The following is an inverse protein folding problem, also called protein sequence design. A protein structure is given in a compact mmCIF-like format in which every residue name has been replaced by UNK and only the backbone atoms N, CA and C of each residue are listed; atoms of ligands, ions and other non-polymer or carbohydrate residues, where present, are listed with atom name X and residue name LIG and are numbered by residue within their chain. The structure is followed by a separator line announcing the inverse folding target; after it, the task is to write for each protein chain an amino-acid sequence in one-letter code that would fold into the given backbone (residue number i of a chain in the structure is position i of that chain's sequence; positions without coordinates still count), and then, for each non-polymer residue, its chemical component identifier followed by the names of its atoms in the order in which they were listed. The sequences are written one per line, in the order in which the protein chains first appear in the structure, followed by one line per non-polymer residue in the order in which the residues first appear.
data_IF_638866982127
#
_entry.id   IF_638866982127
#
_cell.length_a   1.000
_cell.length_b   1.000
_cell.length_c   1.000
_cell.angle_alpha   90.00
_cell.angle_beta   90.00
_cell.angle_gamma   90.00
#
_symmetry.space_group_name_H-M   'P 1'
#
loop_
_entity.id
_entity.type
_entity.pdbx_description
1 polymer ?
#
# COMPACT_ATOMS: atom_id res chain seq x y z
N UNK A 1 2.62 12.74 -10.46
CA UNK A 1 2.26 12.08 -9.59
C UNK A 1 3.24 10.62 -9.65
N UNK A 2 3.50 10.73 -8.34
CA UNK A 2 5.25 9.78 -8.20
C UNK A 2 4.91 9.22 -7.04
N UNK A 3 4.28 7.67 -6.97
CA UNK A 3 4.37 6.90 -5.88
C UNK A 3 5.87 6.66 -5.20
N UNK A 4 6.55 6.98 -4.09
CA UNK A 4 7.62 6.03 -2.98
C UNK A 4 6.89 6.05 -1.77
N UNK A 5 6.70 4.47 -1.40
CA UNK A 5 6.16 3.50 -0.68
C UNK A 5 5.32 2.68 -1.39
N UNK A 6 6.27 1.33 -1.90
CA UNK A 6 5.74 0.25 -2.52
C UNK A 6 5.08 -0.78 -1.26
N UNK A 7 3.98 -0.40 -0.92
CA UNK A 7 2.95 -0.95 0.09
C UNK A 7 2.33 -1.40 -1.27
N UNK A 8 2.22 -3.01 -1.05
CA UNK A 8 1.30 -3.37 -2.09
C UNK A 8 -0.27 -3.00 -2.69
N UNK A 9 -0.55 -2.93 -4.04
CA UNK A 9 -1.86 -2.30 -4.39
C UNK A 9 -2.75 -3.78 -4.13
N UNK A 10 -3.72 -2.89 -3.68
CA UNK A 10 -5.17 -3.69 -2.49
C UNK A 10 -5.86 -3.52 -4.02
N UNK A 11 -6.49 -4.53 -4.21
CA UNK A 11 -7.68 -4.75 -4.99
C UNK A 11 -8.88 -3.76 -5.11
N UNK A 12 -9.26 -3.11 -5.95
CA UNK A 12 -10.27 -2.47 -6.28
C UNK A 12 -10.95 -2.82 -7.52
N UNK A 13 -12.40 -3.39 -7.31
CA UNK A 13 -12.96 -3.79 -8.59
C UNK A 13 -14.14 -3.69 -8.19
N UNK A 14 -14.53 -2.26 -9.77
CA UNK A 14 -15.40 -1.25 -9.88
C UNK A 14 -16.46 -2.49 -11.22
N UNK A 15 -17.58 -2.87 -10.82
CA UNK A 15 -18.29 -3.79 -11.89
C UNK A 15 -19.92 -3.56 -11.69
N UNK A 16 -19.99 -2.60 -12.35
CA UNK A 16 -21.15 -1.78 -12.49
C UNK A 16 -22.75 -2.89 -13.07
N UNK A 17 -23.41 -2.76 -12.47
CA UNK A 17 -25.47 -2.42 -13.10
C UNK A 17 -25.76 -4.34 -13.57
N UNK A 18 -27.46 -4.69 -12.49
CA UNK A 18 -27.73 -5.40 -13.15
C UNK A 18 -28.49 -5.83 -12.23
N UNK A 19 -29.56 -5.12 -11.52
CA UNK A 19 -31.23 -5.23 -11.32
C UNK A 19 -31.93 -6.32 -9.74
N UNK A 20 -32.62 -5.73 -9.80
CA UNK A 20 -33.47 -5.66 -8.25
C UNK A 20 -34.18 -6.96 -8.03
N UNK A 21 -33.87 -7.72 -6.91
CA UNK A 21 -35.78 -8.79 -6.51
C UNK A 21 -35.23 -8.64 -4.77
N UNK A 22 -36.34 -7.90 -4.33
CA UNK A 22 -36.38 -8.00 -2.38
C UNK A 22 -36.88 -9.50 -2.47
N UNK A 23 -36.32 -9.87 -1.19
CA UNK A 23 -36.97 -10.64 -0.11
C UNK A 23 -36.58 -10.37 1.23
N UNK A 24 -36.89 -10.18 2.06
CA UNK A 24 -36.77 -10.19 3.39
C UNK A 24 -36.74 -11.43 4.00
N UNK A 25 -35.65 -11.44 5.41
CA UNK A 25 -36.35 -11.56 6.46
C UNK A 25 -35.07 -10.98 7.72
N UNK A 26 -35.13 -10.32 8.50
CA UNK A 26 -34.28 -10.17 9.54
C UNK A 26 -33.67 -11.09 10.45
N UNK A 27 -32.84 -10.58 11.76
CA UNK A 27 -31.66 -12.06 12.21
C UNK A 27 -31.87 -12.08 13.37
N UNK A 28 -31.29 -14.13 13.39
CA UNK A 28 -30.93 -14.48 14.55
C UNK A 28 -29.39 -13.90 15.00
N UNK A 29 -29.94 -13.79 16.43
CA UNK A 29 -28.34 -13.64 17.26
C UNK A 29 -28.18 -14.59 17.73
N UNK A 30 -26.35 -14.99 17.92
CA UNK A 30 -25.99 -15.78 18.51
C UNK A 30 -24.75 -15.17 18.87
N UNK A 31 -24.64 -15.32 20.23
CA UNK A 31 -23.35 -14.99 20.53
C UNK A 31 -22.80 -16.02 21.09
N UNK A 32 -21.43 -16.47 20.65
CA UNK A 32 -20.29 -16.90 21.48
C UNK A 32 -19.23 -17.13 20.75
N UNK A 33 -18.01 -17.45 20.82
CA UNK A 33 -17.61 -17.36 22.90
C UNK A 33 -15.77 -17.61 22.14
N UNK A 34 -15.22 -16.91 22.62
CA UNK A 34 -13.79 -16.97 22.33
C UNK A 34 -13.33 -18.49 23.37
N UNK A 35 -12.32 -18.75 22.18
CA UNK A 35 -11.98 -20.27 22.27
C UNK A 35 -10.51 -20.20 22.39
N UNK A 36 -10.11 -20.74 23.58
CA UNK A 36 -8.35 -20.21 23.90
C UNK A 36 -7.58 -20.95 23.15
N UNK A 37 -6.75 -20.78 22.70
CA UNK A 37 -5.65 -21.48 21.44
C UNK A 37 -4.76 -22.34 22.19
N UNK A 38 -5.28 -23.90 22.25
CA UNK A 38 -4.44 -25.14 22.69
C UNK A 38 -3.77 -25.07 21.65
N UNK A 39 -2.49 -25.53 21.47
CA UNK A 39 -1.24 -25.65 20.68
C UNK A 39 -1.90 -26.72 20.13
N UNK A 40 -2.05 -27.27 18.54
CA UNK A 40 -1.98 -28.38 17.83
C UNK A 40 -0.83 -28.36 16.81
N UNK A 41 0.00 -29.93 16.82
CA UNK A 41 1.22 -30.44 16.57
C UNK A 41 1.78 -30.40 15.36
N UNK A 42 2.56 -29.73 14.95
CA UNK A 42 3.48 -29.44 13.67
C UNK A 42 3.41 -30.96 13.24
N UNK A 43 3.39 -31.10 11.46
CA UNK A 43 3.78 -32.31 10.68
C UNK A 43 2.97 -32.51 9.73
N UNK A 44 1.88 -33.27 10.31
CA UNK A 44 0.50 -34.01 9.58
C UNK A 44 0.07 -33.68 8.65
N UNK A 45 -0.15 -32.29 7.87
CA UNK A 45 -0.73 -31.83 7.05
C UNK A 45 -0.80 -30.07 6.01
N UNK A 46 0.85 -29.65 6.89
CA UNK A 46 1.57 -28.39 6.27
C UNK A 46 2.45 -29.16 5.08
N UNK A 47 1.89 -29.44 3.69
CA UNK A 47 2.80 -29.75 2.65
C UNK A 47 3.81 -28.88 2.35
N UNK A 48 5.42 -29.55 2.54
CA UNK A 48 6.34 -28.53 2.11
C UNK A 48 6.43 -28.27 0.68
N UNK A 49 5.56 -28.85 0.00
CA UNK A 49 5.44 -28.12 -1.89
C UNK A 49 4.76 -26.68 -1.93
N UNK A 50 3.45 -26.49 -0.67
CA UNK A 50 2.82 -25.54 -0.62
C UNK A 50 3.57 -24.67 0.35
N UNK A 51 3.95 -24.70 1.67
CA UNK A 51 4.50 -23.81 2.49
C UNK A 51 6.00 -23.66 2.53
N UNK A 52 6.08 -22.45 3.19
CA UNK A 52 7.70 -21.61 3.10
C UNK A 52 7.33 -21.09 4.30
N UNK A 53 8.21 -21.08 5.59
CA UNK A 53 8.50 -20.14 6.66
C UNK A 53 8.24 -18.70 6.80
N UNK A 54 8.85 -18.49 5.37
CA UNK A 54 9.23 -17.07 5.06
C UNK A 54 7.48 -16.18 4.54
N UNK A 55 6.71 -17.39 4.52
CA UNK A 55 5.20 -16.93 3.45
C UNK A 55 4.41 -15.50 4.22
N UNK A 56 4.06 -14.34 3.70
CA UNK A 56 3.42 -13.19 4.31
C UNK A 56 1.53 -13.68 3.68
N UNK A 57 1.38 -14.80 2.87
CA UNK A 57 0.37 -14.96 2.58
C UNK A 57 0.35 -16.25 2.18
N UNK A 58 -1.18 -17.05 2.56
CA UNK A 58 -2.06 -17.82 1.87
C UNK A 58 -2.22 -17.82 0.51
N UNK A 59 -1.62 -18.55 -0.37
CA UNK A 59 -2.07 -18.30 -1.95
C UNK A 59 -3.70 -19.51 -2.01
N UNK A 60 -4.23 -18.99 -2.72
CA UNK A 60 -5.31 -19.55 -3.60
C UNK A 60 -5.34 -21.31 -4.27
N UNK A 61 -4.26 -20.94 -4.99
CA UNK A 61 -3.86 -22.08 -5.97
C UNK A 61 -2.15 -22.05 -6.31
N UNK A 62 -1.54 -22.54 -7.00
CA UNK A 62 -0.72 -22.60 -8.20
C UNK A 62 -1.12 -22.51 -9.55
N UNK A 63 -0.40 -22.23 -10.16
CA UNK A 63 -0.51 -22.39 -12.29
C UNK A 63 1.11 -22.90 -12.32
N UNK A 64 0.37 -24.09 -13.25
CA UNK A 64 1.51 -24.25 -14.17
C UNK A 64 1.21 -24.04 -15.99
N UNK A 65 2.23 -23.66 -16.20
CA UNK A 65 2.68 -23.00 -17.17
C UNK A 65 2.61 -24.48 -18.60
N UNK A 66 2.11 -24.98 -19.50
CA UNK A 66 1.75 -26.41 -20.03
C UNK A 66 2.05 -26.15 -21.90
N UNK A 67 2.23 -24.65 -21.80
CA UNK A 67 2.64 -24.24 -23.42
C UNK A 67 3.48 -22.82 -23.66
N UNK A 68 3.30 -22.32 -24.28
CA UNK A 68 4.46 -21.34 -25.12
C UNK A 68 4.50 -20.23 -23.50
N UNK A 69 5.60 -19.76 -23.72
CA UNK A 69 5.62 -18.68 -22.53
C UNK A 69 4.62 -17.45 -22.55
N UNK A 70 4.05 -17.22 -21.25
CA UNK A 70 2.65 -16.39 -21.05
C UNK A 70 3.38 -14.79 -20.40
N UNK A 71 3.32 -14.10 -21.56
CA UNK A 71 2.92 -12.68 -20.98
C UNK A 71 2.85 -12.40 -19.14
N UNK A 72 3.90 -11.71 -18.78
CA UNK A 72 3.28 -10.96 -17.68
C UNK A 72 2.69 -9.24 -17.75
N UNK A 73 1.38 -9.01 -16.77
CA UNK A 73 1.08 -8.02 -16.85
C UNK A 73 1.20 -7.81 -15.60
N UNK A 74 1.13 -6.49 -15.45
CA UNK A 74 1.40 -5.57 -14.01
C UNK A 74 0.14 -4.47 -13.96
N UNK A 75 -0.26 -4.49 -13.23
CA UNK A 75 -1.07 -3.31 -12.43
C UNK A 75 -0.62 -2.41 -12.21
N UNK A 76 -0.23 -1.46 -12.46
CA UNK A 76 0.38 0.17 -12.08
C UNK A 76 -0.96 1.03 -11.24
N UNK A 77 -0.21 1.24 -10.06
CA UNK A 77 -0.79 2.52 -9.08
C UNK A 77 -2.31 1.58 -8.93
N UNK A 78 -3.23 2.38 -8.81
CA UNK A 78 -4.77 2.38 -8.60
C UNK A 78 -5.47 2.26 -10.12
N UNK A 79 -5.13 1.96 -11.32
CA UNK A 79 -5.24 1.92 -12.41
C UNK A 79 -5.97 0.93 -12.80
N UNK A 80 -7.36 0.59 -13.39
CA UNK A 80 -8.33 -0.53 -13.43
C UNK A 80 -7.32 -1.78 -14.49
N UNK A 81 -6.89 -0.48 -15.56
CA UNK A 81 -6.30 -1.50 -16.19
C UNK A 81 -4.55 -2.15 -15.72
N UNK A 82 -4.53 -2.95 -17.11
CA UNK A 82 -3.04 -3.85 -16.86
C UNK A 82 -1.56 -3.46 -17.48
N UNK A 83 -0.64 -3.51 -17.68
CA UNK A 83 0.01 -2.70 -18.51
C UNK A 83 1.34 -3.81 -18.96
N UNK A 84 1.38 -4.24 -20.44
CA UNK A 84 1.89 -5.01 -20.68
C UNK A 84 3.83 -5.31 -20.35
N UNK A 85 4.36 -5.72 -19.97
CA UNK A 85 5.79 -6.09 -19.92
C UNK A 85 6.14 -7.02 -20.77
N UNK A 86 8.22 -7.12 -21.01
CA UNK A 86 8.56 -7.66 -21.55
C UNK A 86 8.77 -9.26 -21.17
N UNK A 87 8.14 -9.24 -19.45
CA UNK A 87 8.34 -10.75 -18.72
C UNK A 87 7.37 -11.57 -19.02
N UNK A 88 7.83 -12.64 -19.18
CA UNK A 88 7.10 -14.25 -19.10
C UNK A 88 7.51 -15.35 -18.57
N UNK A 89 6.31 -15.75 -18.22
CA UNK A 89 6.40 -17.22 -17.30
C UNK A 89 6.66 -18.40 -17.81
N UNK A 90 7.78 -18.23 -18.01
CA UNK A 90 8.61 -19.69 -18.78
C UNK A 90 7.68 -21.11 -18.78
N UNK A 91 7.78 -21.77 -20.05
CA UNK A 91 7.07 -22.93 -20.07
C UNK A 91 7.77 -23.81 -19.00
N UNK A 92 6.59 -24.79 -18.14
CA UNK A 92 6.79 -25.58 -17.64
C UNK A 92 7.05 -25.51 -15.93
N UNK A 93 6.98 -23.67 -16.21
CA UNK A 93 7.54 -22.91 -14.67
C UNK A 93 5.72 -23.55 -14.03
N UNK A 94 6.01 -23.86 -12.72
CA UNK A 94 4.94 -23.21 -11.71
C UNK A 94 4.91 -22.47 -10.54
N UNK A 95 4.04 -21.75 -10.61
CA UNK A 95 4.17 -20.15 -9.98
C UNK A 95 2.57 -20.33 -8.51
N UNK A 96 2.59 -19.65 -7.64
CA UNK A 96 1.58 -19.45 -6.54
C UNK A 96 0.62 -18.41 -7.23
N UNK A 97 -0.39 -18.67 -6.82
CA UNK A 97 -1.73 -17.64 -7.29
C UNK A 97 -2.60 -17.37 -5.99
N UNK A 98 -2.56 -15.95 -5.60
CA UNK A 98 -3.16 -15.22 -4.29
C UNK A 98 -4.76 -14.84 -4.71
N UNK A 99 -5.14 -14.97 -6.01
CA UNK A 99 -6.14 -14.12 -6.71
C UNK A 99 -6.38 -14.40 -7.98
N UNK A 100 -7.84 -14.03 -8.10
CA UNK A 100 -8.18 -13.93 -9.84
C UNK A 100 -8.46 -11.98 -10.23
N UNK A 101 -8.38 -11.48 -11.30
CA UNK A 101 -8.65 -10.29 -11.57
C UNK A 101 -9.52 -10.79 -13.23
N UNK A 102 -10.24 -10.12 -12.91
CA UNK A 102 -11.38 -10.25 -14.04
C UNK A 102 -11.70 -8.53 -15.10
N UNK A 103 -10.95 -8.73 -16.22
CA UNK A 103 -10.47 -7.48 -16.88
C UNK A 103 -10.81 -7.63 -18.76
N UNK A 104 -11.80 -6.88 -18.95
CA UNK A 104 -12.65 -6.82 -20.31
C UNK A 104 -12.93 -8.48 -20.83
N UNK A 105 -13.85 -9.15 -19.52
CA UNK A 105 -14.00 -10.53 -20.19
C UNK A 105 -13.15 -11.53 -19.68
N UNK A 106 -11.77 -11.15 -19.73
CA UNK A 106 -10.54 -12.17 -19.58
C UNK A 106 -10.27 -12.25 -17.83
N UNK A 107 -10.18 -13.18 -17.14
CA UNK A 107 -9.58 -13.85 -16.18
C UNK A 107 -8.08 -13.73 -16.50
N UNK A 108 -7.88 -13.15 -15.38
CA UNK A 108 -5.91 -12.99 -14.89
C UNK A 108 -5.93 -13.53 -13.55
N UNK A 109 -4.42 -14.67 -13.23
CA UNK A 109 -4.11 -15.06 -12.21
C UNK A 109 -3.37 -14.23 -11.48
N UNK A 110 -3.04 -13.63 -10.07
CA UNK A 110 -2.27 -12.58 -9.75
C UNK A 110 -1.49 -13.49 -8.65
N UNK A 111 -0.29 -13.43 -9.23
CA UNK A 111 1.19 -14.22 -8.85
C UNK A 111 1.70 -13.53 -7.41
N UNK A 112 2.19 -12.20 -7.03
CA UNK A 112 2.68 -11.66 -6.34
C UNK A 112 3.27 -9.96 -6.65
N UNK A 113 2.89 -8.89 -6.00
CA UNK A 113 3.57 -7.61 -6.41
C UNK A 113 2.90 -7.16 -7.39
N UNK A 114 1.71 -7.05 -8.15
CA UNK A 114 0.88 -6.78 -8.78
C UNK A 114 1.38 -7.21 -10.03
N UNK A 115 1.56 -8.61 -10.15
CA UNK A 115 1.69 -9.25 -11.44
C UNK A 115 0.94 -10.33 -11.28
N UNK A 116 0.47 -10.39 -13.44
CA UNK A 116 -0.69 -11.39 -13.44
C UNK A 116 -0.52 -11.73 -14.62
N UNK A 117 -0.97 -13.41 -14.67
CA UNK A 117 -0.97 -14.07 -15.89
C UNK A 117 -2.35 -14.28 -16.43
N UNK A 118 -2.51 -13.98 -17.73
CA UNK A 118 -3.74 -14.41 -18.64
C UNK A 118 -4.12 -15.94 -18.37
N UNK A 119 -5.59 -15.97 -17.71
CA UNK A 119 -6.04 -17.25 -18.08
C UNK A 119 -5.92 -17.73 -19.37
N UNK A 120 -5.33 -19.04 -19.99
CA UNK A 120 -5.75 -19.62 -21.08
C UNK A 120 -5.42 -20.97 -21.00
N UNK A 121 -5.80 -21.84 -22.11
CA UNK A 121 -5.60 -23.02 -22.19
C UNK A 121 -4.19 -23.60 -22.33
N UNK A 122 -3.11 -22.82 -22.36
CA UNK A 122 -1.77 -22.84 -21.83
C UNK A 122 -1.41 -23.06 -20.01
N UNK A 123 -2.46 -22.47 -19.13
CA UNK A 123 -2.21 -21.96 -17.86
C UNK A 123 -3.14 -22.78 -17.16
N UNK A 124 -2.54 -24.00 -16.32
CA UNK A 124 -3.08 -24.96 -15.56
C UNK A 124 -3.43 -24.53 -14.29
N UNK A 125 -4.45 -24.19 -13.76
CA UNK A 125 -4.71 -23.44 -12.46
C UNK A 125 -4.68 -25.01 -11.38
N UNK A 126 -4.24 -25.17 -9.83
CA UNK A 126 -5.04 -25.94 -9.30
C UNK A 126 -5.00 -25.47 -7.93
N UNK A 127 -6.29 -25.67 -7.67
CA UNK A 127 -6.42 -24.98 -5.90
C UNK A 127 -5.72 -25.54 -4.49
N UNK A 128 -5.64 -24.73 -4.03
CA UNK A 128 -4.62 -24.82 -2.83
C UNK A 128 -5.90 -26.04 -2.14
N UNK A 129 -5.40 -27.10 -1.71
CA UNK A 129 -5.97 -28.47 -0.53
C UNK A 129 -6.58 -27.96 0.47
N UNK A 130 -8.06 -28.09 1.11
CA UNK A 130 -8.73 -27.20 2.49
C UNK A 130 -7.44 -27.76 3.54
N UNK A 131 -6.96 -29.08 3.20
CA UNK A 131 -6.63 -29.86 4.63
C UNK A 131 -5.02 -28.35 4.96
N UNK A 132 -4.26 -28.73 3.66
CA UNK A 132 -2.98 -27.94 3.61
C UNK A 132 -3.17 -26.40 4.05
N UNK A 133 -4.41 -25.87 3.50
CA UNK A 133 -4.93 -24.49 3.88
C UNK A 133 -5.21 -24.12 5.15
N UNK A 134 -6.39 -25.01 5.71
CA UNK A 134 -6.20 -25.28 7.22
C UNK A 134 -5.02 -25.13 7.61
N UNK A 135 -4.26 -25.90 7.64
CA UNK A 135 -2.50 -25.97 8.42
C UNK A 135 -1.97 -24.47 8.39
N UNK A 136 -2.11 -24.00 6.96
CA UNK A 136 -1.23 -22.62 6.60
C UNK A 136 -1.60 -21.47 7.41
N UNK A 137 -2.70 -21.27 7.22
CA UNK A 137 -3.61 -20.25 7.97
C UNK A 137 -3.37 -19.62 9.69
N UNK A 138 -2.83 -20.54 10.35
CA UNK A 138 -2.49 -19.82 11.70
C UNK A 138 -0.88 -20.04 12.15
N UNK A 139 -0.49 -20.51 10.82
CA UNK A 139 1.05 -20.57 10.93
C UNK A 139 1.54 -19.19 10.19
N UNK A 140 0.92 -18.72 8.98
CA UNK A 140 1.17 -17.35 8.18
C UNK A 140 0.60 -16.23 8.90
N UNK A 141 -0.95 -16.42 9.88
CA UNK A 141 -1.28 -15.45 10.70
C UNK A 141 -0.34 -14.80 11.88
N UNK A 142 0.08 -16.41 12.79
CA UNK A 142 1.36 -16.09 13.91
C UNK A 142 2.81 -15.55 13.33
N UNK A 143 2.96 -15.78 11.90
CA UNK A 143 4.28 -15.26 11.63
C UNK A 143 4.23 -14.04 11.35
N UNK A 144 3.58 -13.34 10.52
CA UNK A 144 3.07 -12.02 10.56
C UNK A 144 2.54 -10.85 12.05
N UNK A 145 2.30 -11.51 12.89
CA UNK A 145 2.03 -11.17 13.96
C UNK A 145 3.27 -11.23 14.93
N UNK A 146 4.14 -12.25 14.72
CA UNK A 146 5.41 -12.37 15.59
C UNK A 146 6.61 -11.16 15.03
N UNK A 147 6.47 -11.33 13.19
CA UNK A 147 7.74 -10.56 12.79
C UNK A 147 7.32 -8.90 13.03
N UNK A 148 6.02 -8.58 12.71
CA UNK A 148 5.64 -6.78 13.26
C UNK A 148 4.95 -6.43 14.29
N UNK A 149 5.08 -7.54 15.58
CA UNK A 149 5.77 -7.01 16.64
C UNK A 149 6.80 -6.73 17.09
N UNK A 150 7.78 -7.82 16.81
CA UNK A 150 8.69 -8.17 16.97
C UNK A 150 9.94 -6.88 16.36
N UNK A 151 9.75 -6.07 15.29
CA UNK A 151 9.94 -4.88 14.82
C UNK A 151 9.19 -3.32 15.37
N UNK A 152 8.12 -3.65 15.97
CA UNK A 152 7.31 -2.68 16.61
C UNK A 152 7.94 -2.76 17.99
N UNK A 153 8.67 -3.68 18.28
CA UNK A 153 9.45 -3.52 19.74
C UNK A 153 10.78 -2.68 20.02
N UNK A 154 11.14 -2.70 18.77
CA UNK A 154 12.44 -1.48 18.70
C UNK A 154 12.01 -0.09 18.37
N UNK A 155 11.30 0.06 18.43
CA UNK A 155 10.57 1.40 18.14
C UNK A 155 9.84 2.20 19.70
N UNK A 156 10.68 3.61 19.56
CA UNK A 156 10.84 3.97 21.27
C UNK A 156 9.54 4.65 21.58
N UNK A 157 8.63 5.02 20.64
CA UNK A 157 7.66 5.92 21.39
C UNK A 157 5.87 5.15 21.27
N UNK A 158 5.16 5.05 22.15
CA UNK A 158 3.72 4.55 21.83
C UNK A 158 3.55 5.13 21.12
N UNK A 159 3.11 6.29 20.34
CA UNK A 159 2.32 6.79 19.15
C UNK A 159 3.37 6.39 17.51
N UNK A 160 4.42 6.00 17.70
CA UNK A 160 5.32 5.44 16.19
C UNK A 160 5.06 4.02 16.31
N UNK A 161 5.09 3.24 17.21
CA UNK A 161 4.66 1.72 17.50
C UNK A 161 3.12 1.58 16.65
N UNK A 162 2.32 2.11 17.23
CA UNK A 162 0.60 2.47 17.04
C UNK A 162 0.73 2.78 14.94
N UNK A 163 1.83 3.68 14.98
CA UNK A 163 1.84 4.15 13.61
C UNK A 163 2.46 3.11 12.22
N UNK A 164 2.87 2.73 13.11
CA UNK A 164 3.73 1.54 12.63
C UNK A 164 2.97 0.15 12.02
N UNK A 165 2.46 -0.35 13.27
CA UNK A 165 1.71 -1.11 13.44
C UNK A 165 0.15 -0.96 12.44
N UNK A 166 -0.19 -0.03 12.64
CA UNK A 166 -0.99 0.74 11.50
C UNK A 166 -0.94 0.62 9.94
N UNK A 167 -0.08 1.31 9.72
CA UNK A 167 0.69 1.48 8.52
C UNK A 167 0.84 -0.02 8.03
N UNK A 168 1.24 -0.75 8.52
CA UNK A 168 2.12 -2.50 8.39
C UNK A 168 0.77 -3.12 8.13
N UNK A 169 -0.04 -2.96 8.63
CA UNK A 169 -1.38 -4.27 8.29
C UNK A 169 -2.11 -3.08 7.04
N UNK A 170 -2.05 -1.60 7.02
CA UNK A 170 -3.02 -0.74 5.94
C UNK A 170 -1.84 -1.13 4.52
N UNK A 171 -0.82 -1.76 5.14
CA UNK A 171 -0.19 -1.92 3.60
C UNK A 171 -0.13 -3.22 3.20
N UNK A 172 -0.45 -4.30 4.18
CA UNK A 172 -0.54 -5.94 3.82
C UNK A 172 -2.26 -6.24 3.53
N UNK A 173 -3.23 -5.96 3.60
CA UNK A 173 -4.45 -5.90 3.70
C UNK A 173 -5.40 -5.48 2.38
N UNK A 174 -5.65 -5.96 1.92
CA UNK A 174 -6.48 -5.15 0.63
C UNK A 174 -8.24 -5.27 1.30
N UNK A 175 -8.99 -4.33 1.06
CA UNK A 175 -10.04 -4.47 1.11
C UNK A 175 -10.86 -5.60 0.10
N UNK A 176 -11.93 -6.08 0.46
CA UNK A 176 -12.80 -7.66 -0.26
C UNK A 176 -13.76 -6.42 -0.29
N UNK A 177 -14.18 -5.92 -1.65
CA UNK A 177 -15.12 -5.30 -2.18
C UNK A 177 -16.42 -5.93 -2.87
N UNK A 178 -15.49 -7.39 -3.27
CA UNK A 178 -16.45 -8.67 -3.66
C UNK A 178 -17.55 -8.89 -2.67
N UNK A 179 -17.27 -9.19 -1.28
CA UNK A 179 -17.70 -9.69 0.07
C UNK A 179 -18.77 -8.40 0.07
N UNK A 180 -17.92 -6.80 0.14
CA UNK A 180 -18.75 -6.29 0.70
C UNK A 180 -20.02 -5.76 -0.41
N UNK A 181 -19.82 -5.86 -1.38
CA UNK A 181 -21.33 -5.87 -2.64
C UNK A 181 -21.79 -7.29 -2.55
N UNK A 182 -21.57 -7.97 -1.76
CA UNK A 182 -22.29 -9.42 -2.42
C UNK A 182 -22.04 -10.24 -3.34
N UNK A 183 -21.57 -9.80 -4.18
CA UNK A 183 -20.89 -10.19 -5.52
C UNK A 183 -20.01 -10.86 -5.66
N UNK A 184 -19.43 -11.54 -4.21
CA UNK A 184 -18.49 -13.10 -3.86
C UNK A 184 -17.66 -12.68 -2.91
N UNK A 185 -16.11 -12.88 -2.66
CA UNK A 185 -15.23 -12.61 -1.84
C UNK A 185 -15.03 -13.98 -0.51
N UNK A 186 -14.77 -13.87 0.39
CA UNK A 186 -14.10 -14.67 0.54
C UNK A 186 -14.67 -14.35 2.68
N UNK A 187 -15.19 -15.34 2.89
CA UNK A 187 -16.12 -15.18 4.15
C UNK A 187 -14.94 -14.82 5.56
N UNK A 188 -13.65 -15.58 5.36
CA UNK A 188 -12.14 -15.08 6.01
C UNK A 188 -11.92 -13.70 6.50
N UNK A 189 -12.53 -12.65 5.28
CA UNK A 189 -12.14 -11.30 5.43
C UNK A 189 -13.13 -10.82 6.64
N UNK A 190 -14.17 -11.43 7.33
CA UNK A 190 -14.65 -10.96 8.27
C UNK A 190 -13.98 -11.31 9.78
N UNK A 191 -12.33 -11.77 9.48
CA UNK A 191 -11.91 -12.42 10.74
C UNK A 191 -10.04 -11.58 10.53
N UNK A 192 -9.71 -11.85 11.86
CA UNK A 192 -8.31 -11.60 11.56
C UNK A 192 -7.17 -12.19 10.73
N UNK A 193 -7.77 -13.35 10.59
CA UNK A 193 -6.88 -14.22 9.71
C UNK A 193 -7.11 -13.77 7.96
N UNK A 194 -8.04 -13.88 7.57
CA UNK A 194 -8.93 -12.70 6.30
C UNK A 194 -7.43 -11.68 6.04
N UNK A 195 -6.94 -10.56 7.54
CA UNK A 195 -6.59 -9.79 7.32
C UNK A 195 -4.96 -10.17 7.64
N UNK A 196 -4.85 -10.79 8.49
CA UNK A 196 -3.16 -11.26 8.87
C UNK A 196 -2.33 -12.47 7.54
N UNK A 197 -3.54 -13.30 7.20
CA UNK A 197 -2.45 -14.81 6.32
C UNK A 197 -3.30 -14.56 4.92
N UNK A 198 -3.65 -13.57 4.72
CA UNK A 198 -4.38 -13.75 3.23
C UNK A 198 -4.22 -12.00 3.00
N UNK A 199 -4.06 -11.56 3.51
CA UNK A 199 -4.09 -9.89 2.95
C UNK A 199 -5.01 -9.16 2.68
N UNK A 200 -6.39 -10.07 2.66
CA UNK A 200 -7.57 -9.36 2.58
C UNK A 200 -8.92 -9.73 3.54
N UNK A 201 -9.39 -8.51 4.02
CA UNK A 201 -10.31 -8.59 4.85
C UNK A 201 -11.77 -7.04 4.55
N UNK A 202 -12.74 -7.18 5.44
CA UNK A 202 -13.72 -6.13 5.61
C UNK A 202 -13.35 -5.53 6.68
N UNK A 203 -14.23 -4.50 7.07
CA UNK A 203 -14.03 -3.25 8.53
C UNK A 203 -13.97 -4.44 9.28
N UNK A 204 -14.50 -5.55 10.07
CA UNK A 204 -13.90 -6.59 11.17
C UNK A 204 -12.68 -7.26 11.52
N UNK A 205 -12.30 -7.46 10.00
CA UNK A 205 -11.17 -8.24 10.13
C UNK A 205 -9.99 -7.26 10.16
N UNK A 206 -10.21 -6.25 9.69
CA UNK A 206 -9.03 -4.99 9.99
C UNK A 206 -8.88 -4.77 11.10
N UNK A 207 -10.10 -4.45 11.65
CA UNK A 207 -10.27 -4.10 13.29
C UNK A 207 -9.91 -5.07 14.19
N UNK A 208 -10.16 -6.20 13.78
CA UNK A 208 -9.83 -7.65 14.58
C UNK A 208 -8.14 -7.92 14.58
N UNK A 209 -7.68 -7.89 13.44
CA UNK A 209 -6.24 -7.85 13.25
C UNK A 209 -5.05 -6.45 13.89
N UNK A 210 -5.68 -5.41 13.65
CA UNK A 210 -5.20 -4.33 14.50
C UNK A 210 -5.40 -4.36 16.61
N UNK A 211 -6.15 -4.56 16.47
CA UNK A 211 -6.65 -5.33 18.27
C UNK A 211 -5.55 -6.73 18.32
N UNK A 212 -5.22 -7.67 17.70
CA UNK A 212 -4.39 -8.54 18.06
C UNK A 212 -2.53 -8.06 17.81
N UNK A 213 -2.79 -7.10 17.10
CA UNK A 213 -1.21 -6.41 16.65
C UNK A 213 -0.74 -5.78 18.29
N UNK A 214 -1.50 -4.67 18.45
CA UNK A 214 -1.81 -3.66 19.27
C UNK A 214 -1.66 -4.36 20.63
N UNK A 215 -2.79 -5.32 20.99
CA UNK A 215 -2.59 -5.94 22.36
C UNK A 215 -1.40 -7.02 22.59
N UNK A 216 -0.44 -7.40 21.60
CA UNK A 216 0.49 -7.92 21.56
C UNK A 216 1.41 -6.83 21.87
N UNK A 217 2.00 -5.75 20.96
CA UNK A 217 2.57 -5.13 21.39
C UNK A 217 2.33 -3.93 22.88
N UNK A 218 1.34 -4.24 23.47
CA UNK A 218 1.63 -4.05 25.17
C UNK A 218 0.78 -2.41 24.52
N UNK A 219 0.11 -2.73 23.63
CA UNK A 219 -0.67 -0.85 23.89
C UNK A 219 -2.51 -1.30 24.06
N UNK A 220 -2.95 -0.86 24.86
CA UNK A 220 -4.36 -0.49 25.32
C UNK A 220 -5.38 -0.43 24.56
N UNK A 221 -6.31 -1.23 23.88
CA UNK A 221 -6.89 -0.90 23.08
C UNK A 221 -8.42 -1.61 22.89
N UNK A 222 -9.33 -1.67 22.34
CA UNK A 222 -10.38 -2.55 22.15
C UNK A 222 -10.73 -2.00 20.86
N UNK A 223 -12.00 -2.98 20.32
CA UNK A 223 -12.68 -2.75 18.92
C UNK A 223 -14.15 -2.32 19.76
N UNK A 224 -14.90 -1.53 18.38
CA UNK A 224 -15.96 -0.75 18.82
C UNK A 224 -16.64 -0.82 17.43
N UNK A 225 -18.14 -1.16 17.57
CA UNK A 225 -19.09 -1.42 16.31
C UNK A 225 -19.78 -0.70 16.38
N UNK A 226 -20.30 -0.18 15.08
CA UNK A 226 -21.25 1.09 15.31
C UNK A 226 -21.98 0.98 13.32
N UNK A 227 -22.32 2.21 13.15
CA UNK A 227 -22.57 2.75 11.83
C UNK A 227 -21.59 3.51 10.95
N UNK A 228 -21.57 3.67 9.45
CA UNK A 228 -20.59 4.65 8.95
C UNK A 228 -21.21 4.64 7.81
N UNK A 229 -21.20 6.47 7.31
CA UNK A 229 -21.55 7.06 6.27
C UNK A 229 -20.19 7.14 5.10
N UNK A 230 -19.89 6.56 4.11
CA UNK A 230 -18.14 7.44 3.52
C UNK A 230 -19.35 8.18 2.09
N UNK A 231 -20.06 8.55 2.00
CA UNK A 231 -21.38 9.49 0.99
C UNK A 231 -21.46 8.69 -0.54
N UNK A 232 -21.41 7.56 -0.02
CA UNK A 232 -21.91 6.09 -1.10
C UNK A 232 -23.16 6.53 -1.94
N UNK A 233 -24.44 7.57 -1.04
CA UNK A 233 -25.38 7.01 -1.37
C UNK A 233 -26.34 5.97 -0.90
N UNK A 234 -25.26 5.19 -0.25
CA UNK A 234 -25.78 4.08 0.59
C UNK A 234 -26.63 4.20 2.34
N UNK A 235 -26.26 4.93 2.68
CA UNK A 235 -26.23 5.85 3.85
C UNK A 235 -25.67 5.10 4.82
N UNK A 236 -26.00 5.11 6.24
CA UNK A 236 -24.93 4.54 7.12
C UNK A 236 -25.47 3.24 6.83
N UNK A 237 -23.88 2.51 7.26
CA UNK A 237 -23.89 1.28 7.03
C UNK A 237 -23.19 0.39 8.01
N UNK A 238 -23.57 -0.73 8.42
CA UNK A 238 -23.03 -1.94 10.32
C UNK A 238 -21.33 -1.47 9.68
N UNK A 239 -20.48 -0.95 10.66
CA UNK A 239 -19.17 -0.79 10.64
C UNK A 239 -18.46 -1.23 12.10
N UNK A 240 -17.02 -1.53 12.63
CA UNK A 240 -16.51 -1.51 13.28
C UNK A 240 -15.39 -1.34 13.19
N UNK A 241 -14.36 -0.78 14.17
CA UNK A 241 -13.14 -0.02 14.20
C UNK A 241 -12.61 -0.17 15.43
N UNK A 242 -11.60 0.25 15.91
CA UNK A 242 -10.85 -0.04 16.98
C UNK A 242 -11.19 1.58 18.18
N UNK A 243 -10.84 1.68 19.31
CA UNK A 243 -10.41 2.45 20.20
C UNK A 243 -9.08 1.94 20.74
N UNK A 244 -8.13 3.10 20.56
CA UNK A 244 -6.77 2.64 21.25
C UNK A 244 -6.34 3.77 22.54
N UNK A 245 -5.28 3.26 23.40
CA UNK A 245 -5.58 4.16 24.92
C UNK A 245 -4.04 4.86 24.64
N UNK A 246 -3.74 5.87 24.41
CA UNK A 246 -1.95 6.72 24.02
C UNK A 246 -2.47 7.71 24.99
N UNK A 247 -1.50 8.17 25.99
CA UNK A 247 -0.72 8.96 26.88
C UNK A 247 -2.24 9.06 27.66
N UNK A 248 -2.72 8.19 28.32
CA UNK A 248 -3.95 8.18 29.24
C UNK A 248 -5.19 8.70 28.75
N UNK A 249 -5.48 8.85 27.48
CA UNK A 249 -6.58 9.50 26.67
C UNK A 249 -6.81 8.06 25.74
N UNK A 250 -8.11 7.85 25.34
CA UNK A 250 -8.56 6.71 24.43
C UNK A 250 -9.06 8.10 23.10
N UNK A 251 -8.64 7.34 22.01
CA UNK A 251 -8.97 7.88 20.33
C UNK A 251 -9.31 6.81 19.88
N UNK A 252 -10.32 6.97 18.69
CA UNK A 252 -10.45 6.72 17.27
C UNK A 252 -9.54 6.04 16.09
N UNK A 253 -9.06 4.81 16.29
CA UNK A 253 -8.26 4.25 14.63
C UNK A 253 -9.04 3.74 13.96
N UNK A 254 -9.45 3.86 12.89
CA UNK A 254 -10.23 3.16 11.80
C UNK A 254 -8.60 2.53 10.95
N UNK A 255 -9.03 1.34 10.63
CA UNK A 255 -7.70 1.12 9.99
C UNK A 255 -8.51 0.27 8.15
N UNK A 256 -9.65 0.35 8.22
CA UNK A 256 -10.74 0.53 6.96
C UNK A 256 -10.51 1.18 6.40
N UNK A 257 -10.63 2.88 6.99
CA UNK A 257 -11.33 4.10 5.87
C UNK A 257 -10.04 4.53 6.23
N UNK A 258 -9.02 4.37 7.27
CA UNK A 258 -7.44 4.76 7.37
C UNK A 258 -6.14 3.77 5.74
N UNK A 259 -6.68 3.00 5.56
CA UNK A 259 -6.32 2.47 4.44
C UNK A 259 -6.53 3.15 3.43
N UNK A 260 -6.15 4.19 3.25
CA UNK A 260 -6.03 5.19 1.76
C UNK A 260 -4.82 5.50 1.26
N UNK A 261 -4.17 4.97 0.12
CA UNK A 261 -2.86 5.64 -0.38
C UNK A 261 -2.84 7.35 -0.59
N UNK A 262 -3.79 7.91 -0.24
CA UNK A 262 -3.79 9.19 -0.54
C UNK A 262 -3.07 9.76 0.63
N UNK A 263 -3.80 9.47 1.76
CA UNK A 263 -3.59 9.93 3.40
C UNK A 263 -3.03 8.88 4.29
N UNK A 264 -2.21 8.27 4.57
CA UNK A 264 -1.92 6.86 5.04
C UNK A 264 -2.60 7.04 6.52
N UNK A 265 -2.95 8.46 7.04
CA UNK A 265 -3.29 8.31 8.50
C UNK A 265 -4.65 9.10 8.28
N UNK A 266 -5.90 9.01 7.61
CA UNK A 266 -6.89 9.13 7.56
C UNK A 266 -7.78 8.44 8.92
N UNK A 267 -8.63 8.97 9.66
CA UNK A 267 -9.23 8.39 10.86
C UNK A 267 -8.18 7.99 11.80
N UNK A 268 -7.10 8.09 11.67
CA UNK A 268 -6.00 7.83 12.88
C UNK A 268 -5.96 8.93 13.87
N UNK A 269 -6.37 8.19 15.26
CA UNK A 269 -6.17 9.16 16.61
C UNK A 269 -6.97 10.12 16.49
N UNK A 270 -8.42 10.00 16.00
CA UNK A 270 -9.68 10.83 16.11
C UNK A 270 -10.48 11.06 17.54
N UNK A 271 -10.81 12.30 18.22
CA UNK A 271 -11.53 12.25 19.01
C UNK A 271 -13.27 12.08 18.90
N UNK A 272 -13.63 11.83 19.74
CA UNK A 272 -15.00 11.70 19.42
C UNK A 272 -16.10 12.43 18.26
N UNK A 273 -15.85 14.10 18.81
CA UNK A 273 -15.72 15.06 17.63
C UNK A 273 -15.92 15.10 16.21
N UNK A 274 -14.16 14.27 15.97
CA UNK A 274 -14.11 14.25 14.55
C UNK A 274 -14.86 13.12 13.98
N UNK A 275 -14.76 11.95 14.94
CA UNK A 275 -14.80 10.29 14.20
C UNK A 275 -16.57 10.68 14.46
N UNK A 276 -17.38 11.06 14.93
CA UNK A 276 -18.78 11.50 14.77
C UNK A 276 -18.94 12.14 13.67
N UNK A 277 -18.54 13.07 12.75
CA UNK A 277 -19.11 13.31 11.66
C UNK A 277 -19.20 12.36 10.65
N UNK A 278 -19.41 11.16 10.50
CA UNK A 278 -20.01 9.82 9.56
C UNK A 278 -19.65 9.00 10.36
N UNK A 279 -19.43 8.76 11.42
CA UNK A 279 -19.48 7.54 12.18
C UNK A 279 -20.30 7.80 13.25
N UNK A 280 -21.24 6.15 13.88
CA UNK A 280 -22.09 6.44 14.87
C UNK A 280 -22.49 5.58 15.98
N UNK A 281 -22.07 5.52 17.41
CA UNK A 281 -21.56 4.27 17.92
C UNK A 281 -22.78 4.80 19.42
N UNK A 282 -22.62 3.76 19.91
CA UNK A 282 -23.71 3.80 21.48
C UNK A 282 -23.29 3.96 22.57
N UNK A 283 -21.77 3.53 22.57
CA UNK A 283 -21.33 3.14 23.88
C UNK A 283 -20.43 4.56 24.21
N UNK A 284 -19.76 4.92 25.37
CA UNK A 284 -19.30 5.80 26.18
C UNK A 284 -17.71 5.69 25.88
N UNK A 285 -17.11 6.35 24.82
CA UNK A 285 -15.92 6.23 24.41
C UNK A 285 -14.88 6.84 25.00
N UNK A 286 -15.10 7.87 25.69
CA UNK A 286 -14.61 9.09 26.40
C UNK A 286 -13.31 9.76 25.82
N UNK A 287 -13.16 9.26 24.37
CA UNK A 287 -12.15 10.14 23.16
C UNK A 287 -12.11 11.42 22.83
N UNK A 288 -11.92 12.10 23.83
CA UNK A 288 -12.30 13.75 23.70
C UNK A 288 -10.96 14.77 23.44
N UNK A 289 -10.09 14.14 23.47
CA UNK A 289 -8.67 14.74 23.18
C UNK A 289 -8.15 14.61 21.90
N UNK A 290 -7.98 15.98 21.33
CA UNK A 290 -7.67 16.36 19.97
C UNK A 290 -5.98 16.24 19.74
N UNK A 291 -4.80 15.58 20.82
CA UNK A 291 -3.40 16.15 20.62
C UNK A 291 -2.88 15.43 19.38
N UNK A 292 -3.52 14.32 18.85
CA UNK A 292 -3.25 13.96 17.93
C UNK A 292 -4.41 14.07 16.41
N UNK A 293 -4.97 14.45 16.85
CA UNK A 293 -6.18 14.47 15.41
C UNK A 293 -5.47 15.28 14.32
N UNK A 294 -4.08 15.78 14.01
CA UNK A 294 -3.34 16.10 13.45
C UNK A 294 -3.42 15.27 12.17
N UNK A 295 -3.13 13.90 12.61
CA UNK A 295 -2.81 12.84 11.82
C UNK A 295 -3.50 12.50 10.73
N UNK A 296 -5.07 13.02 11.00
CA UNK A 296 -6.03 12.86 9.45
C UNK A 296 -6.09 13.92 8.75
N UNK A 297 -4.70 14.57 8.37
CA UNK A 297 -4.18 15.67 7.51
C UNK A 297 -3.13 15.30 6.87
N UNK A 298 -2.26 14.84 7.86
CA UNK A 298 -0.83 14.36 7.60
C UNK A 298 -0.86 14.21 6.22
N UNK A 299 0.06 14.90 5.13
CA UNK A 299 1.03 14.34 4.07
C UNK A 299 2.46 14.21 4.56
N UNK A 300 2.67 12.48 4.48
CA UNK A 300 3.75 12.38 5.07
C UNK A 300 4.53 11.66 3.42
N UNK A 301 5.59 12.42 3.24
CA UNK A 301 6.44 11.75 2.42
C UNK A 301 7.84 10.66 2.67
N UNK A 302 8.16 10.63 3.88
CA UNK A 302 9.01 9.68 4.52
C UNK A 302 9.03 9.90 6.12
N UNK A 303 8.77 8.18 7.09
CA UNK A 303 7.90 7.80 8.40
C UNK A 303 9.34 7.32 9.04
N UNK A 304 10.39 8.05 9.91
CA UNK A 304 10.93 7.31 10.37
C UNK A 304 10.20 6.81 11.96
N UNK A 305 9.77 5.59 12.03
CA UNK A 305 9.60 5.16 13.01
C UNK A 305 10.33 5.16 14.27
N UNK A 306 12.06 4.70 13.92
CA UNK A 306 12.72 4.59 15.53
C UNK A 306 12.80 5.70 15.78
N UNK A 307 13.36 6.75 15.27
CA UNK A 307 13.29 8.09 16.10
C UNK A 307 11.93 8.85 16.03
N UNK A 308 10.93 8.53 15.50
CA UNK A 308 9.64 8.81 15.75
C UNK A 308 9.26 10.22 15.34
N UNK A 309 9.51 10.39 13.84
CA UNK A 309 10.00 11.65 12.99
C UNK A 309 8.98 11.27 11.48
N UNK A 310 8.53 11.84 11.06
CA UNK A 310 8.06 11.91 9.85
C UNK A 310 8.61 13.27 8.96
N UNK A 311 8.74 13.35 7.57
CA UNK A 311 9.11 14.67 6.52
C UNK A 311 7.87 14.54 5.99
N UNK A 312 6.97 16.18 5.82
CA UNK A 312 6.41 16.91 5.25
C UNK A 312 6.48 17.65 4.07
N UNK A 313 5.73 18.23 3.26
CA UNK A 313 5.83 19.43 2.65
C UNK A 313 4.90 20.31 3.16
N UNK A 314 5.83 21.57 3.36
CA UNK A 314 4.93 23.17 3.37
C UNK A 314 5.00 23.68 2.87
N UNK A 315 4.09 24.71 2.27
CA UNK A 315 3.69 25.88 1.25
C UNK A 315 5.69 26.42 1.33
N UNK A 316 6.33 26.63 2.35
CA UNK A 316 7.71 27.25 2.06
C UNK A 316 8.77 26.18 1.76
N UNK A 317 8.87 25.18 2.19
CA UNK A 317 10.05 23.91 2.54
C UNK A 317 9.60 22.72 2.63
N UNK A 318 10.32 21.72 3.16
CA UNK A 318 10.36 20.57 3.95
C UNK A 318 10.79 20.56 5.02
N UNK A 319 9.86 20.27 6.20
CA UNK A 319 10.05 20.11 7.42
C UNK A 319 10.09 18.71 7.95
N UNK A 320 11.19 18.42 9.12
CA UNK A 320 10.79 16.98 9.75
C UNK A 320 10.26 17.28 10.89
N UNK A 321 9.25 16.41 11.23
CA UNK A 321 7.84 16.79 12.65
C UNK A 321 8.19 15.74 13.48
N UNK A 322 8.31 15.72 15.09
CA UNK A 322 8.14 15.06 15.69
C UNK A 322 6.42 14.37 15.79
N UNK A 323 6.55 13.11 15.59
CA UNK A 323 5.13 12.33 16.00
C UNK A 323 4.50 12.56 17.10
N UNK A 324 5.07 13.06 18.14
CA UNK A 324 4.67 13.38 19.77
C UNK A 324 4.00 14.44 19.81
N UNK A 325 3.99 15.38 18.83
CA UNK A 325 4.23 17.06 18.99
C UNK A 325 4.58 17.44 18.02
N UNK A 326 3.85 18.06 16.79
CA UNK A 326 3.43 18.38 15.67
C UNK A 326 4.33 20.34 15.65
N UNK A 327 4.28 20.66 16.84
CA UNK A 327 5.00 21.66 17.35
C UNK A 327 6.32 21.33 17.61
N UNK A 328 7.08 20.52 17.73
CA UNK A 328 8.21 20.16 17.07
C UNK A 328 8.62 20.06 15.97
N UNK A 329 9.69 20.94 15.60
CA UNK A 329 9.52 20.31 13.92
C UNK A 329 11.30 21.36 13.46
N UNK A 330 11.75 20.71 12.46
CA UNK A 330 13.20 21.80 12.00
C UNK A 330 12.74 21.69 10.80
N UNK A 331 13.26 22.83 9.96
CA UNK A 331 12.80 23.01 8.16
C UNK A 331 14.37 22.02 7.99
N UNK A 332 14.32 21.37 7.05
CA UNK A 332 15.50 20.53 6.58
C UNK A 332 15.83 21.24 4.92
N UNK A 333 15.29 21.87 4.00
CA UNK A 333 15.69 22.73 3.22
C UNK A 333 16.15 24.33 2.94
N UNK A 334 16.80 24.76 2.25
CA UNK A 334 16.99 26.14 2.23
C UNK A 334 16.15 26.79 2.19
N UNK A 335 16.43 28.65 2.72
CA UNK A 335 15.39 29.73 3.00
C UNK A 335 14.70 29.91 1.50
N UNK A 336 13.45 29.57 1.37
CA UNK A 336 12.73 30.11 0.11
C UNK A 336 12.51 28.87 -0.84
N UNK A 337 13.01 28.24 -0.71
CA UNK A 337 12.95 26.69 -1.31
C UNK A 337 11.37 26.35 -1.78
N UNK A 338 10.69 26.45 -2.49
CA UNK A 338 9.48 26.02 -2.75
C UNK A 338 9.50 24.69 -3.47
N UNK A 339 8.91 23.68 -2.72
CA UNK A 339 8.87 22.44 -3.41
C UNK A 339 7.61 21.91 -3.61
N UNK A 340 7.85 21.33 -4.89
CA UNK A 340 6.84 20.99 -5.83
C UNK A 340 6.74 19.21 -6.06
N UNK A 341 6.11 18.74 -6.06
CA UNK A 341 5.87 17.33 -5.88
C UNK A 341 6.49 16.52 -4.92
N UNK A 342 6.52 15.24 -4.63
CA UNK A 342 6.70 14.30 -3.69
C UNK A 342 8.34 14.12 -3.76
N UNK A 343 9.51 14.25 -3.22
CA UNK A 343 10.88 14.11 -2.60
C UNK A 343 10.97 12.77 -2.68
N UNK A 344 12.47 12.54 -3.03
CA UNK A 344 12.69 10.87 -3.04
C UNK A 344 13.95 11.30 -2.44
N UNK A 345 14.48 9.86 -1.54
CA UNK A 345 15.76 9.77 -0.35
C UNK A 345 16.21 8.55 -0.70
N UNK A 346 17.16 8.65 -1.29
CA UNK A 346 18.46 7.90 -1.81
C UNK A 346 19.85 8.25 -0.79
N UNK A 347 20.05 7.06 0.35
CA UNK A 347 21.23 6.62 0.87
C UNK A 347 21.36 8.04 1.97
N UNK A 348 20.45 8.63 2.26
CA UNK A 348 20.91 9.94 3.12
C UNK A 348 20.81 11.25 2.47
N UNK A 349 20.43 11.29 1.65
CA UNK A 349 20.23 12.71 0.55
C UNK A 349 19.03 12.66 0.10
N UNK A 350 18.30 13.40 0.46
CA UNK A 350 17.09 14.00 -0.51
C UNK A 350 16.89 14.53 -1.45
N UNK A 351 16.40 14.03 -2.44
CA UNK A 351 16.26 14.69 -3.81
C UNK A 351 14.56 15.36 -4.14
N UNK A 352 14.44 17.02 -4.93
CA UNK A 352 13.15 16.81 -4.84
C UNK A 352 13.12 18.52 -5.70
N UNK A 353 12.28 18.80 -6.86
CA UNK A 353 12.44 19.70 -7.38
C UNK A 353 11.19 21.08 -6.77
N UNK A 354 11.98 21.59 -7.23
CA UNK A 354 11.83 23.37 -6.86
C UNK A 354 11.37 24.23 -8.59
N UNK A 355 11.03 25.24 -7.65
CA UNK A 355 10.94 26.87 -8.94
C UNK A 355 12.22 26.95 -9.74
N UNK A 356 13.49 26.63 -9.12
CA UNK A 356 14.69 26.39 -9.89
C UNK A 356 15.06 25.38 -10.32
N UNK A 357 14.47 24.36 -10.48
CA UNK A 357 14.78 22.97 -10.82
C UNK A 357 15.28 21.58 -9.66
N UNK A 358 15.70 20.25 -10.06
CA UNK A 358 16.04 19.57 -8.95
C UNK A 358 17.41 20.20 -8.61
N UNK A 359 17.08 19.57 -7.12
CA UNK A 359 17.42 19.95 -5.91
C UNK A 359 17.95 18.84 -5.28
N UNK A 360 18.93 19.05 -4.54
CA UNK A 360 19.69 17.71 -3.53
C UNK A 360 19.87 18.62 -2.02
N UNK A 361 19.54 17.66 -1.10
CA UNK A 361 19.92 18.16 0.24
C UNK A 361 20.28 17.08 1.01
N UNK A 362 21.40 16.71 2.33
CA UNK A 362 21.36 16.05 3.79
C UNK A 362 20.28 15.64 3.79
N UNK A 363 19.66 14.62 4.79
CA UNK A 363 18.20 14.74 5.15
C UNK A 363 18.26 15.20 7.07
N UNK A 364 19.41 15.60 7.28
CA UNK A 364 19.43 16.73 8.02
C UNK A 364 19.71 18.48 7.77
N UNK A 365 19.76 18.38 6.25
CA UNK A 365 19.58 19.81 5.71
C UNK A 365 20.97 20.25 5.23
N UNK A 366 21.79 19.26 5.36
CA UNK A 366 23.33 19.66 5.19
C UNK A 366 23.61 19.85 3.68
N UNK A 367 24.26 20.69 2.71
CA UNK A 367 25.10 20.54 2.09
C UNK A 367 24.17 20.76 0.83
N UNK A 368 23.28 21.48 0.75
CA UNK A 368 22.27 21.48 -0.44
C UNK A 368 22.78 22.44 -1.60
N UNK A 369 22.49 21.76 -2.95
CA UNK A 369 23.08 21.71 -3.97
C UNK A 369 22.02 21.50 -5.32
N UNK A 370 22.08 22.59 -6.31
CA UNK A 370 21.35 22.48 -7.59
C UNK A 370 22.33 21.16 -8.13
N UNK A 371 20.92 20.45 -8.82
CA UNK A 371 21.72 19.77 -9.85
C UNK A 371 21.39 20.08 -11.67
N UNK A 372 22.43 19.81 -12.42
CA UNK A 372 22.20 20.56 -13.31
C UNK A 372 21.86 19.80 -14.28
N UNK A 373 20.15 19.95 -14.37
CA UNK A 373 19.35 19.26 -15.16
C UNK A 373 18.60 20.06 -16.08
N UNK A 374 18.37 21.31 -15.89
CA UNK A 374 17.84 22.07 -16.48
C UNK A 374 16.25 22.66 -15.46
N UNK A 375 15.47 22.48 -16.64
CA UNK A 375 13.91 22.60 -16.22
C UNK A 375 13.21 21.13 -15.86
N UNK A 376 13.15 20.75 -14.88
CA UNK A 376 12.99 19.03 -15.17
C UNK A 376 11.63 19.23 -14.33
N UNK A 377 10.66 18.41 -14.75
CA UNK A 377 9.16 18.09 -14.91
C UNK A 377 9.29 16.76 -13.71
N UNK A 378 9.78 16.04 -14.17
CA UNK A 378 9.58 14.67 -12.74
C UNK A 378 11.04 14.18 -13.31
N UNK A 379 10.57 13.23 -11.78
CA UNK A 379 12.67 12.49 -11.34
C UNK A 379 12.08 11.22 -10.63
N UNK A 380 13.03 10.43 -10.85
CA UNK A 380 13.53 9.10 -10.01
C UNK A 380 14.44 8.93 -9.86
N UNK A 381 14.78 8.65 -8.51
CA UNK A 381 16.23 8.48 -8.45
C UNK A 381 16.51 6.40 -8.24
N UNK A 382 17.31 5.94 -9.30
CA UNK A 382 17.45 4.90 -9.15
C UNK A 382 18.66 4.25 -9.46
N UNK A 383 18.93 3.07 -8.45
CA UNK A 383 20.40 2.51 -8.73
C UNK A 383 22.05 3.85 -8.89
N UNK A 384 21.95 4.69 -8.03
CA UNK A 384 22.58 5.50 -7.66
C UNK A 384 22.69 6.36 -9.07
N UNK A 385 21.21 6.56 -10.13
CA UNK A 385 20.86 7.84 -10.61
C UNK A 385 20.30 8.02 -10.56
N UNK A 386 20.11 9.37 -11.62
CA UNK A 386 18.42 10.75 -11.81
C UNK A 386 18.22 10.06 -13.05
N UNK A 387 17.00 9.71 -12.84
CA UNK A 387 16.23 9.76 -14.24
C UNK A 387 15.32 10.99 -14.01
N UNK A 388 15.33 11.40 -15.19
CA UNK A 388 14.70 13.09 -15.39
C UNK A 388 14.10 13.32 -16.74
N UNK A 389 12.77 14.10 -16.77
CA UNK A 389 12.02 14.59 -17.79
C UNK A 389 12.50 16.30 -18.07
N UNK A 390 12.59 16.39 -19.10
CA UNK A 390 13.07 18.15 -19.16
C UNK A 390 11.41 18.74 -19.77
N UNK A 391 11.16 19.71 -19.13
CA UNK A 391 9.91 20.37 -19.37
C UNK A 391 10.57 21.35 -21.07
N UNK A 392 9.98 20.54 -22.15
CA UNK A 392 10.24 21.80 -23.26
C UNK A 392 8.23 21.58 -23.78
N UNK A 393 7.93 22.71 -23.76
CA UNK A 393 6.47 23.22 -24.58
C UNK A 393 6.49 23.93 -25.55
N UNK A 394 7.32 23.25 -27.03
CA UNK A 394 7.52 24.58 -27.79
C UNK A 394 6.43 24.40 -28.78
N UNK A 395 5.45 25.26 -28.45
CA UNK A 395 4.59 25.69 -29.54
C UNK A 395 4.69 25.22 -31.20
N UNK A 396 5.98 25.77 -31.23
CA UNK A 396 6.46 26.36 -32.14
C UNK A 396 7.63 25.24 -33.23
N UNK A 397 7.34 24.13 -32.68
CA UNK A 397 8.62 23.36 -33.28
C UNK A 397 7.98 21.87 -33.13
N UNK A 398 8.62 20.58 -34.20
CA UNK A 398 7.82 19.48 -33.60
C UNK A 398 7.95 18.60 -32.14
N UNK A 399 6.82 18.07 -32.13
CA UNK A 399 6.85 17.60 -30.68
C UNK A 399 8.22 16.67 -30.14
N UNK A 400 8.99 16.76 -29.41
CA UNK A 400 10.22 16.75 -28.41
C UNK A 400 10.01 16.43 -26.90
N UNK A 401 9.78 15.46 -26.40
CA UNK A 401 10.14 15.41 -24.87
C UNK A 401 11.42 14.20 -24.70
N UNK A 402 11.82 14.48 -23.30
CA UNK A 402 12.92 13.57 -23.25
C UNK A 402 13.11 13.39 -21.88
N UNK A 403 13.40 11.82 -22.19
CA UNK A 403 13.74 11.28 -20.69
C UNK A 403 15.43 11.19 -20.56
N UNK A 404 16.34 11.69 -19.72
CA UNK A 404 17.46 11.33 -19.33
C UNK A 404 17.69 11.02 -17.98
N UNK A 405 18.89 10.70 -18.19
CA UNK A 405 20.01 10.08 -17.17
C UNK A 405 20.64 10.74 -17.09
N UNK A 406 21.37 10.95 -15.37
CA UNK A 406 22.59 11.56 -15.12
C UNK A 406 23.37 10.78 -13.66
N UNK A 407 24.01 11.39 -13.49
CA UNK A 407 24.83 10.69 -11.85
C UNK A 407 24.40 11.51 -10.73
N UNK A 408 24.27 10.97 -9.53
CA UNK A 408 23.69 11.79 -8.30
C UNK A 408 24.08 13.24 -7.97
N UNK A 409 25.27 13.71 -8.76
CA UNK A 409 25.60 15.45 -9.09
C UNK A 409 25.24 16.08 -9.70
N UNK A 410 24.49 15.60 -10.82
CA UNK A 410 24.20 15.73 -12.28
C UNK A 410 25.04 16.40 -13.54
N UNK A 411 26.66 14.93 -13.24
CA UNK A 411 27.28 15.31 -13.73
C UNK A 411 27.06 13.97 -15.01
N UNK A 412 27.96 13.99 -16.22
CA UNK A 412 27.71 12.99 -17.08
C UNK A 412 25.76 12.55 -17.64
N UNK A 413 25.03 13.66 -17.99
CA UNK A 413 24.18 13.39 -18.99
C UNK A 413 23.92 12.18 -19.66
N UNK A 414 23.02 12.01 -20.18
CA UNK A 414 22.94 11.06 -21.13
C UNK A 414 21.41 10.67 -21.81
N UNK A 415 21.35 11.08 -23.14
CA UNK A 415 19.49 10.63 -23.63
C UNK A 415 18.90 9.02 -23.17
N UNK A 416 18.10 8.76 -22.65
CA UNK A 416 17.62 7.38 -22.36
C UNK A 416 16.68 7.03 -23.17
N UNK A 417 16.06 8.05 -23.80
CA UNK A 417 14.52 8.23 -24.62
C UNK A 417 13.85 9.61 -25.38
N UNK A 418 13.61 9.72 -26.37
CA UNK A 418 13.19 10.74 -27.04
C UNK A 418 11.65 10.45 -27.57
N UNK A 419 10.82 11.05 -27.06
CA UNK A 419 9.72 10.50 -27.36
C UNK A 419 8.77 11.65 -28.34
N UNK A 420 8.19 11.24 -29.56
CA UNK A 420 8.17 11.79 -30.67
C UNK A 420 6.53 12.13 -31.07
N UNK A 421 6.02 11.41 -30.33
CA UNK A 421 4.79 11.32 -30.99
C UNK A 421 4.16 11.44 -29.34
N UNK A 422 2.82 12.84 -29.27
CA UNK A 422 2.54 13.20 -28.26
C UNK A 422 1.08 11.99 -27.54
N UNK A 423 1.21 11.25 -28.71
CA UNK A 423 -0.09 10.05 -28.30
C UNK A 423 0.46 8.95 -27.68
N UNK A 424 1.69 8.66 -27.73
CA UNK A 424 2.56 7.52 -26.71
C UNK A 424 3.53 7.99 -25.31
N UNK A 425 3.50 9.27 -25.05
CA UNK A 425 4.15 9.74 -24.04
C UNK A 425 4.29 9.28 -23.16
N UNK A 426 5.70 9.46 -22.52
CA UNK A 426 5.85 9.10 -20.71
C UNK A 426 4.95 9.91 -20.39
N UNK A 427 4.25 8.65 -19.13
CA UNK A 427 2.92 8.74 -17.96
C UNK A 427 3.44 8.69 -16.80
N UNK A 428 5.01 7.94 -16.57
CA UNK A 428 5.66 7.64 -15.01
C UNK A 428 6.92 7.35 -15.22
N UNK A 429 7.00 6.73 -13.93
CA UNK A 429 8.13 5.89 -13.70
C UNK A 429 7.17 4.97 -12.79
N UNK A 430 7.80 3.66 -13.12
CA UNK A 430 7.22 2.48 -12.29
C UNK A 430 8.40 1.66 -11.93
N UNK A 431 8.47 1.43 -10.07
CA UNK A 431 9.41 0.28 -10.22
C UNK A 431 8.86 -0.89 -9.62
N UNK A 432 9.25 -1.95 -10.26
CA UNK A 432 9.04 -3.44 -9.39
C UNK A 432 9.99 -4.14 -9.35
N UNK A 433 9.81 -4.35 -7.81
CA UNK A 433 9.79 -5.59 -7.48
C UNK A 433 10.45 -6.96 -7.89
N UNK A 434 11.73 -7.44 -7.94
CA UNK A 434 11.79 -9.15 -8.33
C UNK A 434 12.58 -10.00 -6.91
N UNK A 435 12.16 -9.45 -5.96
CA UNK A 435 12.79 -10.12 -4.72
C UNK A 435 14.01 -9.23 -4.08
N UNK A 436 15.05 -9.97 -4.52
CA UNK A 436 16.42 -9.45 -4.52
C UNK A 436 17.13 -8.00 -5.80
N UNK A 437 15.98 -8.10 -6.68
CA UNK A 437 16.41 -7.78 -7.97
C UNK A 437 14.99 -6.17 -7.81
N UNK A 438 15.44 -5.02 -7.96
CA UNK A 438 14.38 -4.16 -8.96
C UNK A 438 14.72 -3.58 -10.04
N UNK A 439 13.68 -3.61 -10.89
CA UNK A 439 13.87 -2.81 -12.41
C UNK A 439 13.09 -1.72 -12.46
N UNK A 440 13.68 -0.67 -13.01
CA UNK A 440 12.97 0.89 -13.31
C UNK A 440 12.40 0.71 -14.81
N UNK A 441 11.35 1.28 -14.83
CA UNK A 441 10.75 1.21 -16.12
C UNK A 441 9.73 3.00 -16.25
N UNK A 442 10.03 3.35 -17.71
CA UNK A 442 8.88 4.17 -17.57
C UNK A 442 7.66 3.15 -18.49
N UNK A 443 5.92 4.18 -18.42
CA UNK A 443 5.09 3.59 -18.84
C UNK A 443 4.66 4.81 -19.82
N UNK A 444 3.90 4.21 -20.87
CA UNK A 444 3.11 5.41 -21.76
C UNK A 444 1.48 5.04 -21.48
N UNK A 445 0.99 5.93 -21.70
CA UNK A 445 -0.52 6.18 -22.06
C UNK A 445 -0.98 4.96 -22.85
N UNK A 446 -0.45 4.25 -23.98
CA UNK A 446 -0.77 3.04 -24.18
C UNK A 446 -0.76 1.77 -23.56
N UNK A 447 -0.11 1.87 -22.17
CA UNK A 447 -0.43 0.67 -21.38
C UNK A 447 0.44 0.08 -21.44
N UNK A 448 1.90 0.04 -21.98
CA UNK A 448 2.97 -0.52 -22.17
C UNK A 448 4.23 0.11 -21.31
N UNK A 449 4.99 -1.13 -20.73
CA UNK A 449 5.93 -0.93 -19.86
C UNK A 449 7.03 -0.95 -20.61
N UNK A 450 8.16 -0.03 -20.65
CA UNK A 450 9.63 -0.15 -20.89
C UNK A 450 10.65 -0.05 -20.27
N UNK A 451 11.43 -1.25 -19.89
CA UNK A 451 12.39 -1.28 -19.01
C UNK A 451 13.35 0.29 -19.54
N UNK A 452 14.23 0.24 -17.96
CA UNK A 452 14.96 1.77 -18.26
C UNK A 452 16.43 0.82 -17.65
N UNK A 453 16.39 0.70 -16.76
CA UNK A 453 17.93 -0.02 -15.58
C UNK A 453 16.97 -1.21 -14.76
N UNK A 454 18.00 -1.92 -14.48
CA UNK A 454 17.69 -2.82 -13.31
C UNK A 454 18.85 -3.03 -12.40
N UNK A 455 18.59 -3.18 -11.21
CA UNK A 455 19.49 -3.14 -9.96
C UNK A 455 19.46 -4.84 -9.39
#
# INVERSE_FOLDING_TARGET
MGRETMGRIKWLFLGLIGTILLSTTAPVVASAAAAGATASPAGAGCDASWYEKSMAYVPTGRITNKGQAQPIEVQIDNDTALYKTNATLSYGSTVKVYGTLKVNGSTYYALQDDKFVKASTNVKFEALPEKVRNCMEPLISEHNVNLWVAEASKIKTPIAKLAYLFTTLTDHVAYDYALYEGTGGNMRSHTSTGALAYGMAVCDGYASALQVLLTKAGIVNKTITGSANNGSGRGYEAHMWNLVKLDGFWYHVDSTWGDNYIDQFHYFLLPDQDMGRNHKWSVKTYATNDKYAYFDRLEVFNMDYVNGTYDEIRADGIYRVQLADKKKFTRITPANDRVYRRPQIDNGTMYYLTDRGLKRVGEDGSDPRLIPTGVTNDFIVFNGHIYYTHFIVSFDSPYEFHLNKTDLDGSNPASVHTFTDPDHNFSGFYLMNNGAHSTLYYYTNDHELVQVDSY
#
